data_IF_777442694875
#
_entry.id   IF_777442694875
#
_cell.length_a   1.000
_cell.length_b   1.000
_cell.length_c   1.000
_cell.angle_alpha   90.00
_cell.angle_beta   90.00
_cell.angle_gamma   90.00
#
_symmetry.space_group_name_H-M   'P 1'
#
loop_
_entity.id
_entity.type
_entity.pdbx_description
1 polymer ?
#
# COMPACT_ATOMS: atom_id res chain seq x y z
N UNK A 1 7.61 -18.20 13.62
CA UNK A 1 7.69 -17.28 12.68
C UNK A 1 6.05 -16.53 12.53
N UNK A 2 5.82 -15.58 12.43
CA UNK A 2 4.36 -14.91 11.92
C UNK A 2 3.96 -15.25 11.14
N UNK A 3 3.02 -16.26 11.47
CA UNK A 3 2.21 -17.04 10.49
C UNK A 3 1.22 -16.41 9.59
N UNK A 4 0.57 -15.01 10.49
CA UNK A 4 -0.42 -14.00 10.39
C UNK A 4 0.06 -13.58 8.98
N UNK A 5 1.30 -13.43 8.81
CA UNK A 5 2.29 -12.75 7.76
C UNK A 5 2.44 -13.06 6.01
N UNK A 6 2.53 -14.50 6.27
CA UNK A 6 2.92 -15.07 5.28
C UNK A 6 1.40 -15.88 4.86
N UNK A 7 0.84 -15.47 3.21
CA UNK A 7 -0.50 -15.89 2.53
C UNK A 7 -0.18 -17.05 1.87
N UNK A 8 1.09 -17.05 1.59
CA UNK A 8 0.89 -18.58 0.81
C UNK A 8 2.45 -19.15 0.94
N UNK A 9 2.89 -20.60 0.66
CA UNK A 9 3.71 -21.09 0.46
C UNK A 9 4.68 -20.78 0.02
N UNK A 10 6.04 -20.11 0.23
CA UNK A 10 6.93 -19.63 -0.82
C UNK A 10 6.89 -18.17 -1.05
N UNK A 11 6.14 -17.43 -0.08
CA UNK A 11 5.94 -16.21 -0.31
C UNK A 11 6.73 -15.38 0.81
N UNK A 12 7.94 -14.19 0.75
CA UNK A 12 7.74 -13.49 1.79
C UNK A 12 6.76 -12.90 2.53
N UNK A 13 7.18 -12.59 4.05
CA UNK A 13 6.51 -12.35 5.00
C UNK A 13 5.74 -10.75 4.57
N UNK A 14 4.18 -10.45 4.53
CA UNK A 14 3.81 -9.24 4.39
C UNK A 14 4.15 -8.11 5.39
N UNK A 15 4.04 -6.76 5.32
CA UNK A 15 4.50 -5.45 5.62
C UNK A 15 3.64 -5.02 6.65
N UNK A 16 2.00 -5.45 6.59
CA UNK A 16 1.00 -5.71 7.62
C UNK A 16 0.18 -6.63 7.61
N UNK A 17 -0.95 -7.35 8.89
CA UNK A 17 -2.04 -8.00 8.67
C UNK A 17 -2.54 -7.94 7.98
N UNK A 18 -3.82 -8.54 7.60
CA UNK A 18 -4.99 -8.02 7.23
C UNK A 18 -6.15 -7.23 8.91
N UNK A 19 -5.68 -7.98 10.44
CA UNK A 19 -6.02 -7.04 11.19
C UNK A 19 -5.28 -5.68 11.24
N UNK A 20 -3.80 -5.57 11.26
CA UNK A 20 -2.98 -4.33 11.51
C UNK A 20 -3.48 -3.29 10.31
N UNK A 21 -4.24 -3.53 8.89
CA UNK A 21 -4.80 -2.85 8.43
C UNK A 21 -5.88 -2.61 8.55
N UNK A 22 -6.63 -3.51 8.89
CA UNK A 22 -8.02 -2.53 9.94
C UNK A 22 -7.95 -1.99 10.87
N UNK A 23 -7.19 -2.28 11.55
CA UNK A 23 -7.11 -1.08 12.70
C UNK A 23 -6.54 0.19 12.06
N UNK A 24 -6.10 0.17 10.86
CA UNK A 24 -5.27 1.70 10.98
C UNK A 24 -6.29 2.48 9.65
N UNK A 25 -6.77 1.72 9.01
CA UNK A 25 -7.50 2.22 7.59
C UNK A 25 -8.90 2.59 7.66
N UNK A 26 -9.12 3.76 8.81
CA UNK A 26 -10.28 3.27 9.53
C UNK A 26 -10.97 4.55 8.80
N UNK A 27 -12.48 4.66 8.59
CA UNK A 27 -13.57 5.27 7.67
C UNK A 27 -12.81 6.84 7.53
N UNK A 28 -13.16 7.39 6.17
CA UNK A 28 -12.74 8.78 6.39
C UNK A 28 -11.05 8.57 5.99
N UNK A 29 -9.85 8.00 6.05
CA UNK A 29 -9.14 7.97 5.80
C UNK A 29 -8.50 8.04 4.12
N UNK A 30 -7.81 9.38 4.15
CA UNK A 30 -7.45 9.73 2.97
C UNK A 30 -5.97 9.59 2.62
N UNK A 31 -5.40 8.88 1.42
CA UNK A 31 -4.12 8.73 1.21
C UNK A 31 -4.25 9.10 -0.56
N UNK A 32 -3.06 9.71 -0.04
CA UNK A 32 -2.42 10.93 -1.38
C UNK A 32 -1.77 10.70 -2.29
N UNK A 33 -1.53 9.71 -3.53
CA UNK A 33 -0.38 9.20 -4.31
C UNK A 33 -0.10 10.35 -5.27
N UNK A 34 1.55 10.47 -5.32
CA UNK A 34 1.91 11.36 -6.25
C UNK A 34 2.90 10.08 -7.37
N UNK A 35 2.77 10.29 -8.64
CA UNK A 35 2.87 9.30 -9.99
C UNK A 35 3.42 10.04 -10.40
N UNK A 36 5.36 9.45 -10.28
CA UNK A 36 6.19 10.54 -10.88
C UNK A 36 6.35 9.91 -12.91
N UNK A 37 5.89 10.76 -13.31
CA UNK A 37 6.58 9.85 -14.83
C UNK A 37 6.81 10.95 -15.73
N UNK A 38 7.46 10.54 -17.23
CA UNK A 38 7.71 11.82 -17.91
C UNK A 38 7.15 12.45 -18.36
N UNK A 39 5.72 12.77 -18.38
CA UNK A 39 5.17 14.07 -18.56
C UNK A 39 4.77 14.94 -17.35
N UNK A 40 5.71 14.55 -16.10
CA UNK A 40 5.31 15.22 -14.63
C UNK A 40 4.93 14.51 -13.63
N UNK A 41 4.40 15.13 -12.39
CA UNK A 41 4.11 13.90 -11.39
C UNK A 41 2.25 14.41 -11.64
N UNK A 42 1.58 13.87 -11.25
CA UNK A 42 0.24 13.65 -10.90
C UNK A 42 -0.06 12.98 -9.89
N UNK A 43 -1.58 13.19 -9.55
CA UNK A 43 -1.94 13.04 -7.97
C UNK A 43 -3.11 12.11 -8.13
N UNK A 44 -3.38 11.44 -7.75
CA UNK A 44 -4.60 10.22 -6.95
C UNK A 44 -4.77 10.69 -5.50
N UNK A 45 -5.76 10.44 -5.22
CA UNK A 45 -6.26 10.47 -3.76
C UNK A 45 -7.32 9.25 -3.74
N UNK A 46 -7.01 8.24 -2.39
CA UNK A 46 -7.91 6.93 -2.35
C UNK A 46 -8.19 7.74 -0.75
N UNK A 47 -9.71 7.13 -0.88
CA UNK A 47 -10.56 7.51 0.89
C UNK A 47 -10.87 6.14 0.79
N UNK A 48 -10.50 5.68 2.50
CA UNK A 48 -11.60 4.28 2.68
C UNK A 48 -12.99 4.53 3.16
N UNK A 49 -13.91 3.98 3.11
CA UNK A 49 -15.28 3.83 3.58
C UNK A 49 -16.18 2.64 3.28
N UNK A 50 -16.66 2.78 4.92
CA UNK A 50 -17.89 1.64 5.21
C UNK A 50 -16.71 0.51 5.06
N UNK A 51 -15.88 0.46 5.98
CA UNK A 51 -15.24 -0.36 6.99
C UNK A 51 -15.75 -1.32 7.60
N UNK A 52 -15.93 -2.64 7.60
CA UNK A 52 -16.30 -3.54 8.55
C UNK A 52 -15.40 -4.90 8.85
N UNK A 53 -16.06 -5.73 9.17
CA UNK A 53 -15.32 -7.20 9.48
C UNK A 53 -14.27 -7.78 8.40
N UNK A 54 -15.28 -7.55 7.29
CA UNK A 54 -14.56 -8.52 6.05
C UNK A 54 -13.99 -7.45 5.16
N UNK A 55 -14.30 -5.93 5.04
CA UNK A 55 -13.22 -5.42 4.39
C UNK A 55 -14.13 -4.06 4.31
N UNK A 56 -13.17 -3.07 2.98
CA UNK A 56 -13.64 -1.91 2.66
C UNK A 56 -14.19 -1.30 1.42
N UNK A 57 -14.39 -0.33 1.15
CA UNK A 57 -14.90 0.59 -0.10
C UNK A 57 -13.62 1.62 -0.15
N UNK A 58 -12.87 1.34 -1.03
CA UNK A 58 -12.04 2.37 -1.47
C UNK A 58 -12.61 3.11 -2.89
N UNK A 59 -12.82 4.46 -2.62
CA UNK A 59 -13.01 5.57 -3.70
C UNK A 59 -11.70 6.13 -4.21
N UNK A 60 -11.60 6.00 -5.18
CA UNK A 60 -10.21 6.53 -5.91
C UNK A 60 -10.40 7.67 -7.21
N UNK A 61 -9.85 8.20 -7.18
CA UNK A 61 -9.86 9.52 -8.31
C UNK A 61 -8.87 10.27 -8.46
N UNK A 62 -8.43 11.09 -9.54
CA UNK A 62 -7.44 12.03 -9.75
C UNK A 62 -7.71 13.41 -8.64
N UNK A 63 -6.62 14.06 -8.24
CA UNK A 63 -6.45 14.91 -6.91
C UNK A 63 -6.01 15.93 -7.26
N UNK A 64 -5.96 16.92 -6.60
CA UNK A 64 -4.74 17.75 -6.43
C UNK A 64 -3.55 17.28 -5.33
N UNK A 65 -2.70 17.86 -5.32
CA UNK A 65 -1.50 17.72 -4.27
C UNK A 65 -1.62 17.60 -2.55
N UNK A 66 -2.46 18.41 -2.47
CA UNK A 66 -3.51 18.04 -1.27
C UNK A 66 -4.41 17.16 -0.85
N UNK A 67 -4.55 16.42 -2.17
CA UNK A 67 -5.48 15.60 -1.77
C UNK A 67 -6.99 15.55 -2.08
N UNK A 68 -7.24 16.96 -2.37
CA UNK A 68 -8.69 17.22 -2.82
C UNK A 68 -9.08 16.67 -4.27
N UNK A 69 -10.38 16.01 -4.54
CA UNK A 69 -10.57 15.40 -5.57
C UNK A 69 -10.80 16.72 -7.00
N UNK A 70 -10.24 16.44 -7.81
CA UNK A 70 -10.38 16.89 -9.14
C UNK A 70 -11.32 16.25 -10.39
N UNK A 71 -12.06 15.51 -10.08
CA UNK A 71 -12.84 14.70 -11.17
C UNK A 71 -13.74 13.56 -10.45
N UNK A 72 -13.96 12.65 -11.63
CA UNK A 72 -15.35 11.42 -10.93
C UNK A 72 -14.10 10.99 -10.11
N UNK A 73 -14.53 9.99 -8.79
CA UNK A 73 -14.09 8.92 -8.15
C UNK A 73 -14.77 7.67 -8.28
N UNK A 74 -14.12 6.64 -8.36
CA UNK A 74 -14.71 5.24 -8.32
C UNK A 74 -14.56 4.40 -7.50
N UNK A 75 -15.10 4.09 -7.00
CA UNK A 75 -15.57 2.88 -5.77
C UNK A 75 -15.39 1.61 -6.09
N UNK A 76 -14.58 0.99 -5.48
CA UNK A 76 -14.35 -0.65 -5.41
C UNK A 76 -14.40 -1.05 -3.70
N UNK A 77 -15.36 -2.14 -4.06
CA UNK A 77 -15.50 -3.27 -2.70
C UNK A 77 -14.00 -3.78 -2.02
N UNK A 78 -13.00 -3.66 -1.63
CA UNK A 78 -12.46 -5.16 -1.25
C UNK A 78 -12.29 -5.71 0.01
N UNK A 79 -11.52 -6.91 0.46
CA UNK A 79 -11.40 -7.42 1.69
C UNK A 79 -10.21 -7.24 2.26
N UNK A 80 -10.12 -7.29 3.51
CA UNK A 80 -8.40 -7.13 4.14
C UNK A 80 -7.99 -7.85 3.84
N UNK A 81 -8.06 -9.12 4.02
CA UNK A 81 -6.84 -10.38 3.20
C UNK A 81 -6.75 -9.70 1.66
N UNK A 82 -7.60 -9.22 0.97
CA UNK A 82 -6.81 -8.41 -0.79
C UNK A 82 -5.48 -7.43 -0.18
N UNK A 83 -6.23 -6.37 0.56
CA UNK A 83 -4.91 -5.44 0.96
C UNK A 83 -3.46 -6.01 1.64
N UNK A 84 -3.84 -6.91 2.45
CA UNK A 84 -2.93 -7.65 2.22
C UNK A 84 -2.00 -8.62 1.50
N UNK A 85 -2.84 -9.18 0.40
CA UNK A 85 -2.64 -9.66 -0.52
C UNK A 85 -1.76 -9.33 -1.50
N UNK A 86 -1.79 -7.85 -1.64
CA UNK A 86 -1.61 -6.82 -2.47
C UNK A 86 0.05 -6.96 -2.31
N UNK A 87 0.57 -6.93 -1.11
CA UNK A 87 2.37 -6.85 -0.64
C UNK A 87 2.84 -8.20 -0.57
N UNK A 88 2.15 -9.53 -1.14
CA UNK A 88 2.33 -10.98 -0.46
C UNK A 88 3.06 -10.68 -1.82
N UNK A 89 4.62 -11.12 -1.85
CA UNK A 89 5.49 -11.53 -2.95
C UNK A 89 6.27 -12.78 -3.03
N UNK A 90 6.74 -13.79 -4.23
CA UNK A 90 7.67 -14.87 -3.79
C UNK A 90 8.85 -14.30 -3.37
N UNK A 91 8.96 -15.19 -1.95
CA UNK A 91 10.19 -15.62 -1.18
C UNK A 91 11.59 -15.34 -2.15
N UNK A 92 11.38 -16.01 -3.21
CA UNK A 92 13.15 -16.53 -4.13
C UNK A 92 13.66 -15.28 -4.66
N UNK A 93 12.49 -14.37 -4.43
CA UNK A 93 12.42 -12.79 -5.71
C UNK A 93 12.33 -11.60 -4.69
N UNK A 94 12.21 -11.91 -3.81
CA UNK A 94 11.95 -11.06 -2.37
C UNK A 94 12.79 -10.76 -1.59
N UNK A 95 13.91 -9.58 -1.79
CA UNK A 95 14.83 -9.56 -0.49
C UNK A 95 14.02 -8.43 0.48
N UNK A 96 13.75 -8.51 1.87
CA UNK A 96 13.46 -7.86 2.92
C UNK A 96 14.63 -7.39 3.82
N UNK A 97 14.29 -5.80 4.15
CA UNK A 97 15.69 -5.45 4.49
C UNK A 97 14.78 -4.08 5.54
N UNK A 98 15.78 -3.78 6.70
CA UNK A 98 15.05 -2.12 7.19
C UNK A 98 16.21 -1.31 6.61
N UNK A 99 15.08 0.25 6.56
CA UNK A 99 15.89 0.95 5.81
C UNK A 99 15.18 2.63 6.71
N UNK A 100 15.88 3.25 7.31
CA UNK A 100 15.20 4.46 7.92
C UNK A 100 14.94 5.75 6.56
N UNK A 101 13.99 6.16 6.17
CA UNK A 101 13.83 7.05 5.07
C UNK A 101 13.93 8.82 6.03
N UNK A 102 14.18 9.72 5.40
CA UNK A 102 14.21 11.04 6.23
C UNK A 102 13.59 12.00 5.07
N UNK A 103 12.55 12.75 4.73
CA UNK A 103 11.94 13.47 3.97
C UNK A 103 10.79 14.31 4.77
N UNK A 104 9.71 15.19 4.20
CA UNK A 104 8.72 15.90 4.28
C UNK A 104 7.88 15.08 5.35
N UNK A 105 7.87 13.60 5.34
CA UNK A 105 7.11 13.08 6.49
C UNK A 105 8.00 12.46 7.57
N UNK A 106 9.19 13.38 7.71
CA UNK A 106 9.56 13.05 8.80
C UNK A 106 11.02 12.10 8.80
N UNK A 107 11.02 11.26 10.33
CA UNK A 107 12.24 10.66 9.96
C UNK A 107 11.14 9.35 9.68
N UNK A 108 11.50 7.96 8.77
CA UNK A 108 10.54 6.56 8.89
C UNK A 108 10.82 5.49 9.12
N UNK A 109 11.38 4.95 10.01
CA UNK A 109 11.59 3.77 9.81
C UNK A 109 10.90 2.68 8.96
N UNK A 110 11.59 2.21 7.71
CA UNK A 110 10.90 1.53 7.14
C UNK A 110 10.84 -0.29 7.09
N UNK A 111 10.27 -0.97 6.46
CA UNK A 111 10.39 -2.43 5.72
C UNK A 111 10.93 -2.33 4.67
N UNK A 112 11.77 -2.40 3.94
CA UNK A 112 12.53 -2.14 2.46
C UNK A 112 12.05 -3.21 2.31
N UNK A 113 11.18 -3.98 0.38
CA UNK A 113 11.07 -4.80 -0.48
C UNK A 113 12.15 -4.36 -1.63
N UNK A 114 12.69 -5.38 -2.11
CA UNK A 114 13.31 -5.31 -3.51
C UNK A 114 12.77 -6.84 -3.81
N UNK A 115 11.78 -6.52 -4.78
CA UNK A 115 10.94 -7.49 -5.75
C UNK A 115 11.36 -7.28 -6.81
N UNK A 116 12.32 -8.63 -7.68
CA UNK A 116 12.98 -8.55 -8.74
C UNK A 116 11.50 -9.46 -9.45
N UNK A 117 11.27 -8.45 -10.57
CA UNK A 117 10.19 -8.66 -11.57
C UNK A 117 10.98 -9.02 -13.40
N UNK A 118 10.67 -9.24 -13.97
CA UNK A 118 10.38 -9.28 -15.49
C UNK A 118 11.58 -7.78 -16.05
N UNK A 119 11.13 -7.13 -15.83
CA UNK A 119 11.44 -5.57 -16.38
C UNK A 119 12.39 -4.94 -15.14
N UNK A 120 13.08 -5.81 -14.01
CA UNK A 120 14.14 -4.82 -13.43
C UNK A 120 13.24 -5.20 -11.61
N UNK A 121 14.22 -4.47 -11.08
CA UNK A 121 13.85 -5.03 -9.52
C UNK A 121 13.17 -3.40 -9.11
N UNK A 122 11.85 -3.57 -8.33
CA UNK A 122 10.57 -2.79 -8.06
C UNK A 122 10.78 -2.50 -6.65
N UNK A 123 11.54 -1.61 -6.24
CA UNK A 123 11.04 -0.84 -4.47
C UNK A 123 9.77 -0.68 -3.72
N UNK A 124 9.88 -0.89 -2.94
CA UNK A 124 8.72 -0.93 -1.97
C UNK A 124 9.02 -0.09 -0.55
N UNK A 125 8.85 0.54 -0.17
CA UNK A 125 9.44 0.75 1.57
C UNK A 125 7.91 1.24 2.82
N UNK A 126 7.72 0.60 3.38
CA UNK A 126 6.42 0.19 4.66
C UNK A 126 7.21 0.67 5.76
N UNK A 127 6.29 1.60 6.40
CA UNK A 127 6.62 2.02 7.57
C UNK A 127 5.31 2.04 8.12
#
# INVERSE_FOLDING_TARGET
MDATRILHEGHAPTPFTAEEIRAHCVDGLRVTLAEHGEDGVTHRASTFRNGDLEGVTIESGPSDPDGTPTGPVEGARVTWLDLQGHASFPADRTRVSKETLTGPLGILPCRRYDVRGPSGTSTFWFA
#
